data_IF_588276077320
#
_entry.id   IF_588276077320
#
_cell.length_a   1.000
_cell.length_b   1.000
_cell.length_c   1.000
_cell.angle_alpha   90.00
_cell.angle_beta   90.00
_cell.angle_gamma   90.00
#
_symmetry.space_group_name_H-M   'P 1'
#
loop_
_entity.id
_entity.type
_entity.pdbx_description
1 polymer ?
#
# COMPACT_ATOMS: atom_id res chain seq x y z
N UNK A 1 7.30 15.05 -1.69
CA UNK A 1 5.50 14.86 -2.37
C UNK A 1 5.13 16.08 -1.80
N UNK A 2 3.74 16.16 -2.60
CA UNK A 2 2.39 16.58 -1.95
C UNK A 2 1.84 16.18 -0.98
N UNK A 3 1.29 16.13 -0.15
CA UNK A 3 -0.01 15.25 1.11
C UNK A 3 -1.04 14.44 -0.10
N UNK A 4 -0.75 13.21 -0.09
CA UNK A 4 -1.70 12.61 -0.63
C UNK A 4 -3.02 12.61 0.08
N UNK A 5 -3.92 12.11 -0.54
CA UNK A 5 -5.59 11.49 0.81
C UNK A 5 -5.18 10.40 0.98
N UNK A 6 -5.51 10.41 2.23
CA UNK A 6 -5.69 8.50 2.84
C UNK A 6 -5.98 7.32 1.89
N UNK A 7 -6.72 7.67 0.87
CA UNK A 7 -6.98 6.58 -0.07
C UNK A 7 -6.16 6.54 -1.08
N UNK A 8 -5.60 7.38 -1.43
CA UNK A 8 -4.56 7.51 -2.52
C UNK A 8 -3.35 7.34 -1.96
N UNK A 9 -2.74 7.51 -0.82
CA UNK A 9 -1.87 6.56 0.09
C UNK A 9 -1.81 5.10 0.17
N UNK A 10 -3.21 4.92 0.86
CA UNK A 10 -3.52 3.13 1.09
C UNK A 10 -3.12 2.52 -0.40
N UNK A 11 -3.35 3.21 -1.57
CA UNK A 11 -3.20 2.58 -2.74
C UNK A 11 -1.68 2.31 -3.12
N UNK A 12 -0.78 3.28 -2.84
CA UNK A 12 0.63 3.55 -3.04
C UNK A 12 1.11 2.33 -2.08
N UNK A 13 0.83 2.49 -0.68
CA UNK A 13 1.67 1.18 0.31
C UNK A 13 1.06 -0.11 -0.34
N UNK A 14 0.05 -0.24 -1.07
CA UNK A 14 -0.61 -1.81 -1.24
C UNK A 14 0.10 -1.93 -2.98
N UNK A 15 0.47 -1.12 -3.24
CA UNK A 15 0.84 -1.33 -5.00
C UNK A 15 2.05 -1.74 -4.71
N UNK A 16 2.88 -0.60 -3.82
CA UNK A 16 4.39 -1.02 -3.58
C UNK A 16 4.56 -2.79 -2.75
N UNK A 17 3.30 -2.98 -1.54
CA UNK A 17 3.38 -4.22 -1.16
C UNK A 17 3.43 -5.83 -1.76
N UNK A 18 2.81 -5.54 -2.92
CA UNK A 18 2.31 -6.23 -3.95
C UNK A 18 3.49 -5.98 -5.04
N UNK A 19 4.21 -5.72 -5.44
CA UNK A 19 4.84 -5.37 -6.71
C UNK A 19 6.61 -5.80 -6.02
N UNK A 20 7.39 -5.54 -4.84
CA UNK A 20 8.68 -5.30 -3.88
C UNK A 20 9.19 -6.51 -4.56
N UNK A 21 8.73 -7.96 -4.68
CA UNK A 21 9.86 -8.94 -4.88
C UNK A 21 10.07 -8.99 -6.80
N UNK A 22 9.37 -8.15 -7.15
CA UNK A 22 9.19 -7.90 -8.65
C UNK A 22 8.54 -8.39 -9.60
N UNK A 23 7.73 -8.84 -9.04
CA UNK A 23 6.19 -9.68 -9.78
C UNK A 23 5.05 -9.04 -8.73
N UNK A 24 4.25 -8.76 -10.44
CA UNK A 24 3.08 -7.58 -10.52
C UNK A 24 2.27 -8.76 -10.88
N UNK A 25 1.03 -9.43 -10.35
CA UNK A 25 -0.21 -10.33 -10.70
C UNK A 25 -1.30 -9.02 -11.10
N UNK A 26 -1.47 -9.37 -12.39
CA UNK A 26 -2.73 -8.03 -12.72
C UNK A 26 -3.86 -8.70 -11.72
N UNK A 27 -4.56 -9.73 -11.14
CA UNK A 27 -5.35 -10.00 -10.32
C UNK A 27 -5.42 -9.45 -8.74
N UNK A 28 -4.00 -9.23 -8.46
CA UNK A 28 -3.72 -8.65 -7.37
C UNK A 28 -4.12 -6.93 -7.31
N UNK A 29 -3.47 -6.35 -8.44
CA UNK A 29 -4.52 -4.87 -8.59
C UNK A 29 -5.72 -4.62 -8.90
N UNK A 30 -6.61 -5.90 -9.22
CA UNK A 30 -8.11 -5.79 -9.12
C UNK A 30 -8.40 -5.90 -7.73
N UNK A 31 -7.64 -6.37 -7.04
CA UNK A 31 -8.16 -7.23 -5.25
C UNK A 31 -7.99 -5.76 -4.63
N UNK A 32 -6.41 -5.03 -5.03
CA UNK A 32 -6.30 -3.80 -4.19
C UNK A 32 -7.30 -2.88 -4.90
N UNK A 33 -7.86 -2.83 -6.09
CA UNK A 33 -8.70 -1.49 -6.24
C UNK A 33 -10.40 -1.89 -6.03
N UNK A 34 -10.47 -3.05 -5.99
CA UNK A 34 -11.85 -3.38 -5.26
C UNK A 34 -12.10 -3.65 -3.47
N UNK A 35 -10.82 -3.09 -2.97
CA UNK A 35 -10.63 -3.11 -1.45
C UNK A 35 -10.71 -1.70 -1.14
N UNK A 36 -10.15 -0.67 -1.98
CA UNK A 36 -10.15 0.57 -2.02
C UNK A 36 -11.42 1.47 -1.93
N UNK A 37 -12.23 0.78 -3.16
CA UNK A 37 -13.58 0.72 -4.03
C UNK A 37 -14.20 0.42 -2.20
N UNK A 38 -14.34 -0.78 -1.59
CA UNK A 38 -15.55 -0.95 -0.93
C UNK A 38 -15.08 -0.23 0.52
N UNK A 39 -14.03 -0.35 0.96
CA UNK A 39 -13.63 1.00 1.76
C UNK A 39 -13.97 2.21 1.81
N UNK A 40 -13.25 3.00 0.26
CA UNK A 40 -14.35 4.33 0.32
C UNK A 40 -15.04 4.46 -0.37
N UNK A 41 -15.75 5.10 -0.13
CA UNK A 41 -16.99 5.50 -1.56
C UNK A 41 -16.91 6.85 -2.04
N UNK A 42 -15.29 6.93 -2.80
CA UNK A 42 -15.63 8.07 -3.66
C UNK A 42 -14.73 7.52 -5.25
N UNK A 43 -15.13 7.73 -5.97
CA UNK A 43 -14.19 7.26 -7.21
C UNK A 43 -13.32 8.21 -7.45
N UNK A 44 -12.07 8.05 -7.26
CA UNK A 44 -10.40 8.12 -7.64
C UNK A 44 -10.02 7.88 -8.70
N UNK A 45 -9.58 8.60 -9.74
CA UNK A 45 -9.01 8.45 -10.76
C UNK A 45 -7.51 8.02 -10.48
N UNK A 46 -6.95 6.33 -10.45
CA UNK A 46 -5.76 5.75 -9.51
C UNK A 46 -4.78 5.90 -11.20
N UNK A 47 -4.99 6.48 -11.97
CA UNK A 47 -4.47 5.62 -13.45
C UNK A 47 -3.21 6.83 -13.39
N UNK A 48 -3.38 8.03 -12.76
CA UNK A 48 -1.95 9.01 -12.84
C UNK A 48 -1.03 8.16 -11.54
N UNK A 49 -1.89 7.68 -10.52
CA UNK A 49 -1.18 7.62 -9.61
C UNK A 49 -0.29 6.20 -9.72
N UNK A 50 -0.86 5.02 -11.02
CA UNK A 50 -0.56 3.72 -11.22
C UNK A 50 0.89 4.22 -12.13
N UNK A 51 1.13 5.18 -13.34
CA UNK A 51 1.70 5.98 -13.56
C UNK A 51 3.15 6.50 -12.91
N UNK A 52 2.80 7.59 -11.32
CA UNK A 52 3.52 7.42 -10.96
C UNK A 52 4.66 6.55 -10.15
N UNK A 53 3.81 5.59 -10.05
CA UNK A 53 4.32 4.27 -9.41
C UNK A 53 5.03 3.54 -9.79
N UNK A 54 4.96 3.36 -11.86
CA UNK A 54 5.20 2.97 -12.64
C UNK A 54 6.90 3.06 -12.76
N UNK A 55 7.11 4.79 -12.48
CA UNK A 55 8.24 5.30 -12.76
C UNK A 55 8.99 5.47 -11.72
N UNK A 56 8.83 4.66 -10.62
CA UNK A 56 9.82 5.10 -9.48
C UNK A 56 10.70 4.11 -9.76
N UNK A 57 12.24 4.49 -9.18
CA UNK A 57 13.48 3.95 -9.25
C UNK A 57 13.19 3.26 -8.02
N UNK A 58 13.65 1.99 -7.57
CA UNK A 58 13.82 0.92 -6.44
C UNK A 58 14.14 1.73 -5.54
N UNK A 59 15.14 2.60 -5.42
CA UNK A 59 15.73 3.62 -4.46
C UNK A 59 15.24 4.40 -3.87
N UNK A 60 14.35 5.26 -4.68
CA UNK A 60 13.00 5.84 -4.36
C UNK A 60 12.42 5.08 -3.67
N UNK A 61 11.55 3.62 -3.17
CA UNK A 61 10.65 3.03 -2.92
C UNK A 61 10.30 3.13 -1.68
N UNK A 62 11.45 3.20 -0.86
CA UNK A 62 11.24 2.91 1.00
C UNK A 62 10.91 4.55 1.00
N UNK A 63 11.42 5.86 0.55
CA UNK A 63 11.25 6.75 1.21
C UNK A 63 9.43 6.99 0.64
N UNK A 64 9.79 6.92 -0.51
CA UNK A 64 7.98 6.77 -1.21
C UNK A 64 6.65 6.26 -0.28
N UNK A 65 7.01 5.43 0.08
CA UNK A 65 6.01 3.96 1.46
C UNK A 65 6.28 4.66 2.15
N UNK A 66 7.41 5.33 3.08
CA UNK A 66 7.11 5.80 4.12
C UNK A 66 6.78 7.28 4.17
N UNK A 67 6.61 8.01 2.88
CA UNK A 67 5.92 9.17 3.04
C UNK A 67 4.22 9.30 3.00
N UNK A 68 3.90 8.06 2.47
CA UNK A 68 2.49 7.44 2.08
C UNK A 68 1.99 6.49 3.65
N UNK A 69 2.47 6.15 3.83
CA UNK A 69 2.97 5.48 5.45
C UNK A 69 2.07 6.37 6.24
N UNK A 70 2.91 7.74 6.45
CA UNK A 70 2.47 8.97 7.48
C UNK A 70 1.50 9.52 6.77
N UNK A 71 1.04 9.91 5.81
CA UNK A 71 0.25 10.69 5.20
C UNK A 71 -1.42 9.83 5.68
N UNK A 72 -1.24 8.58 5.31
CA UNK A 72 -2.34 7.50 5.89
C UNK A 72 -2.20 7.61 7.64
N UNK A 73 -1.35 7.63 7.96
CA UNK A 73 -1.60 7.81 9.69
C UNK A 73 -2.32 8.71 9.95
N UNK A 74 -1.73 9.95 9.31
CA UNK A 74 -2.42 11.08 9.83
C UNK A 74 -3.88 11.32 9.47
N UNK A 75 -4.23 10.92 8.22
CA UNK A 75 -5.74 11.06 8.12
C UNK A 75 -6.94 9.47 8.36
N UNK A 76 -6.25 8.81 9.20
CA UNK A 76 -6.77 7.73 9.05
C UNK A 76 -7.12 7.14 10.57
N UNK A 77 -7.93 6.43 11.37
CA UNK A 77 -8.55 6.06 12.34
C UNK A 77 -7.94 4.63 12.53
N UNK A 78 -7.70 4.71 14.08
CA UNK A 78 -6.80 3.11 14.20
C UNK A 78 -7.80 2.20 14.20
N UNK A 79 -9.12 1.92 13.74
CA UNK A 79 -9.89 0.49 13.00
C UNK A 79 -9.58 0.85 11.78
N UNK A 80 -9.38 1.71 10.62
CA UNK A 80 -8.78 2.08 9.53
C UNK A 80 -7.36 1.06 9.25
N UNK A 81 -6.89 1.38 10.13
CA UNK A 81 -5.04 1.29 9.84
C UNK A 81 -5.51 -0.24 9.92
N UNK A 82 -6.10 -0.66 11.31
CA UNK A 82 -5.97 -2.33 11.66
C UNK A 82 -6.83 -3.04 10.44
N UNK A 83 -7.85 -2.28 9.85
CA UNK A 83 -8.93 -3.05 8.51
C UNK A 83 -7.36 -2.96 7.37
N UNK A 84 -6.65 -2.24 7.15
CA UNK A 84 -5.52 -2.08 6.12
C UNK A 84 -4.43 -3.23 6.54
N UNK A 85 -3.90 -2.84 7.39
CA UNK A 85 -2.71 -4.08 7.74
C UNK A 85 -3.50 -5.75 7.96
N UNK A 86 -4.54 -5.58 8.16
CA UNK A 86 -5.35 -7.02 7.71
C UNK A 86 -5.78 -7.46 6.52
N UNK A 87 -5.94 -6.44 5.65
CA UNK A 87 -5.74 -6.43 4.03
C UNK A 87 -4.28 -6.47 3.48
N UNK A 88 -3.51 -5.63 3.82
CA UNK A 88 -2.22 -6.04 3.55
C UNK A 88 -1.50 -7.34 3.87
N UNK A 89 -1.74 -7.90 5.11
CA UNK A 89 -1.92 -9.58 5.45
C UNK A 89 -2.08 -10.09 4.37
N UNK A 90 -3.23 -10.44 3.59
CA UNK A 90 -3.80 -11.04 2.67
C UNK A 90 -3.29 -10.99 1.57
N UNK A 91 -2.55 -9.90 0.71
CA UNK A 91 -1.59 -9.64 -0.45
C UNK A 91 -0.42 -10.28 -0.08
N UNK A 92 0.42 -10.10 0.75
CA UNK A 92 2.17 -11.25 1.21
C UNK A 92 1.56 -12.27 1.12
N UNK A 93 0.11 -12.67 1.93
CA UNK A 93 0.44 -14.09 1.96
C UNK A 93 -0.47 -14.93 0.31
N UNK A 94 -0.57 -14.19 -0.08
CA UNK A 94 -1.21 -14.75 -1.42
C UNK A 94 -0.76 -15.77 -2.14
N UNK A 95 0.82 -15.14 -2.11
CA UNK A 95 1.74 -16.01 -3.10
C UNK A 95 2.49 -17.25 -1.95
N UNK A 96 2.40 -18.17 -2.33
CA UNK A 96 3.13 -19.74 -0.97
C UNK A 96 4.42 -19.07 -0.76
N UNK A 97 4.93 -17.57 -1.02
CA UNK A 97 6.60 -17.89 -0.79
C UNK A 97 6.43 -15.93 -0.42
N UNK A 98 6.02 -15.79 1.06
CA UNK A 98 6.50 -14.53 1.34
C UNK A 98 7.67 -14.46 1.18
N UNK A 99 8.26 -13.07 0.09
CA UNK A 99 8.99 -12.70 0.10
C UNK A 99 9.86 -11.94 1.23
N UNK A 100 11.14 -11.96 1.19
CA UNK A 100 11.60 -11.19 2.68
C UNK A 100 11.79 -9.90 2.18
N UNK A 101 11.48 -9.43 1.08
CA UNK A 101 10.98 -7.64 1.26
C UNK A 101 9.60 -7.42 1.30
N UNK A 102 8.79 -7.99 0.98
CA UNK A 102 7.08 -7.92 1.10
C UNK A 102 7.00 -7.97 3.14
N UNK A 103 7.82 -8.64 3.66
CA UNK A 103 7.42 -8.72 4.88
C UNK A 103 8.37 -7.91 5.53
N UNK A 104 9.73 -7.50 5.29
CA UNK A 104 10.11 -5.85 5.65
C UNK A 104 9.15 -4.70 5.75
N UNK A 105 8.90 -4.69 4.18
CA UNK A 105 7.95 -3.77 4.35
C UNK A 105 6.25 -3.40 4.98
N UNK A 106 5.68 -4.99 5.29
CA UNK A 106 4.64 -5.20 6.10
C UNK A 106 5.28 -4.46 7.27
N UNK A 107 6.18 -5.02 7.77
CA UNK A 107 6.85 -4.90 9.48
C UNK A 107 6.96 -3.41 9.59
N UNK A 108 7.80 -2.75 8.11
CA UNK A 108 8.29 -1.03 8.69
C UNK A 108 6.42 -0.19 8.69
N UNK A 109 5.85 -0.74 7.62
CA UNK A 109 4.45 -0.07 7.90
C UNK A 109 3.38 -0.20 9.33
N UNK A 110 3.63 -1.06 10.23
CA UNK A 110 3.27 -1.26 11.63
C UNK A 110 4.39 -1.04 12.51
N UNK A 111 5.07 -0.60 12.06
CA UNK A 111 6.22 0.54 13.04
C UNK A 111 5.50 1.84 13.08
N UNK A 112 5.66 2.38 11.26
CA UNK A 112 5.46 3.49 11.85
C UNK A 112 3.98 3.78 11.87
N UNK A 113 2.81 2.88 11.93
CA UNK A 113 1.96 3.23 12.54
C UNK A 113 1.51 2.54 14.11
N UNK A 114 2.38 2.43 14.59
CA UNK A 114 2.54 1.84 16.76
C UNK A 114 2.09 0.68 16.64
N UNK A 115 2.08 -0.04 15.57
CA UNK A 115 0.90 -1.40 15.68
C UNK A 115 1.22 -2.77 15.89
N UNK A 116 3.16 -2.59 16.23
CA UNK A 116 3.67 -4.14 16.44
C UNK A 116 2.93 -5.01 17.34
#
# INVERSE_FOLDING_TARGET
MKKSNKSIAGYHLLMILSAVDGEFAPEEGMHIQKYLTDEFPFKMNLDDELDTIATLHMDEWENHFNFHAECFLEDSEEKERKSFIKFAKSLIKADNRVDDMEHKYYKKLKSIWGMD
#
